data_IF_720928546312
#
_entry.id   IF_720928546312
#
_cell.length_a   1.000
_cell.length_b   1.000
_cell.length_c   1.000
_cell.angle_alpha   90.00
_cell.angle_beta   90.00
_cell.angle_gamma   90.00
#
_symmetry.space_group_name_H-M   'P 1'
#
loop_
_entity.id
_entity.type
_entity.pdbx_description
1 polymer ?
#
# COMPACT_ATOMS: atom_id res chain seq x y z
N UNK A 1 28.19 -10.97 -20.42
CA UNK A 1 28.92 -10.17 -19.42
C UNK A 1 28.51 -10.88 -17.89
N UNK A 2 29.20 -10.83 -16.78
CA UNK A 2 29.08 -11.27 -15.77
C UNK A 2 28.05 -11.15 -14.84
N UNK A 3 27.11 -11.44 -14.73
CA UNK A 3 26.17 -11.01 -13.83
C UNK A 3 26.30 -10.98 -12.61
N UNK A 4 26.61 -9.85 -11.77
CA UNK A 4 26.43 -9.72 -10.33
C UNK A 4 25.58 -10.13 -9.16
N UNK A 5 25.72 -11.38 -8.87
CA UNK A 5 24.33 -11.77 -7.38
C UNK A 5 24.80 -10.86 -6.28
N UNK A 6 23.51 -10.36 -5.86
CA UNK A 6 23.66 -9.28 -4.99
C UNK A 6 22.10 -9.88 -3.85
N UNK A 7 22.94 -10.14 -2.35
CA UNK A 7 21.65 -10.52 -1.71
C UNK A 7 21.19 -9.61 -0.59
N UNK A 8 20.15 -9.23 -0.20
CA UNK A 8 19.24 -8.22 0.39
C UNK A 8 18.55 -8.70 1.33
N UNK A 9 18.61 -8.11 2.44
CA UNK A 9 17.72 -8.87 3.99
C UNK A 9 16.75 -7.04 3.27
N UNK A 10 15.02 -7.87 3.93
CA UNK A 10 14.09 -6.71 3.35
C UNK A 10 13.49 -7.49 5.03
N UNK A 11 13.25 -5.72 5.69
CA UNK A 11 12.71 -6.12 6.97
C UNK A 11 11.63 -5.09 7.03
N UNK A 12 10.26 -5.73 7.14
CA UNK A 12 8.85 -4.91 7.56
C UNK A 12 7.80 -5.41 8.07
N UNK A 13 6.65 -5.35 8.18
CA UNK A 13 5.80 -6.02 8.65
C UNK A 13 4.91 -7.31 7.82
N UNK A 14 5.67 -8.07 7.44
CA UNK A 14 5.51 -9.16 6.71
C UNK A 14 5.18 -10.34 7.25
N UNK A 15 4.33 -10.81 6.81
CA UNK A 15 3.71 -12.18 7.33
C UNK A 15 2.29 -12.88 8.06
N UNK A 16 1.38 -11.08 8.07
CA UNK A 16 0.53 -10.94 9.19
C UNK A 16 -0.67 -10.81 8.28
N UNK A 17 -1.00 -11.26 7.25
CA UNK A 17 -2.15 -11.42 6.25
C UNK A 17 -3.10 -9.73 6.21
N UNK A 18 -1.50 -9.04 6.19
CA UNK A 18 -2.29 -7.52 6.02
C UNK A 18 -1.93 -7.25 4.45
N UNK A 19 -3.04 -7.07 3.98
CA UNK A 19 -2.64 -6.75 2.25
C UNK A 19 -1.96 -5.94 1.91
N UNK A 20 -2.21 -4.88 2.73
CA UNK A 20 -1.22 -3.14 2.61
C UNK A 20 0.08 -3.51 2.66
N UNK A 21 0.72 -4.08 3.63
CA UNK A 21 1.76 -4.64 4.43
C UNK A 21 2.63 -5.61 3.01
N UNK A 22 1.64 -6.38 2.75
CA UNK A 22 2.23 -7.50 1.64
C UNK A 22 2.23 -6.82 0.34
N UNK A 23 1.55 -6.04 0.22
CA UNK A 23 1.79 -4.83 -1.03
C UNK A 23 2.80 -4.32 -1.08
N UNK A 24 3.49 -3.81 -0.20
CA UNK A 24 4.39 -3.06 0.36
C UNK A 24 5.46 -4.01 -0.25
N UNK A 25 5.63 -5.09 0.57
CA UNK A 25 6.64 -6.34 0.20
C UNK A 25 6.71 -6.55 -1.17
N UNK A 26 5.73 -6.58 -2.10
CA UNK A 26 5.20 -7.40 -3.43
C UNK A 26 5.13 -5.79 -3.95
N UNK A 27 5.61 -4.90 -3.89
CA UNK A 27 5.46 -3.83 -4.60
C UNK A 27 7.51 -3.95 -4.75
N UNK A 28 8.22 -3.72 -3.65
CA UNK A 28 10.14 -3.45 -3.59
C UNK A 28 10.17 -4.88 -4.46
N UNK A 29 9.71 -6.30 -3.91
CA UNK A 29 9.87 -7.67 -5.01
C UNK A 29 9.88 -7.02 -6.49
N UNK A 30 8.94 -6.51 -7.11
CA UNK A 30 8.62 -6.02 -8.41
C UNK A 30 9.41 -5.12 -8.65
N UNK A 31 10.12 -4.33 -8.31
CA UNK A 31 10.97 -3.01 -8.47
C UNK A 31 12.10 -3.03 -8.80
N UNK A 32 12.65 -3.93 -7.76
CA UNK A 32 14.22 -4.45 -7.26
C UNK A 32 14.19 -5.64 -8.83
N UNK A 33 13.07 -6.05 -9.00
CA UNK A 33 13.45 -7.19 -9.81
C UNK A 33 13.38 -6.82 -11.18
N UNK A 34 12.56 -5.55 -11.50
CA UNK A 34 12.23 -4.38 -12.93
C UNK A 34 13.67 -4.11 -13.52
N UNK A 35 14.30 -3.29 -11.77
CA UNK A 35 15.57 -2.55 -12.27
C UNK A 35 16.77 -3.35 -12.38
N UNK A 36 16.37 -4.74 -11.73
CA UNK A 36 17.89 -6.02 -11.74
C UNK A 36 17.90 -6.13 -13.57
N UNK A 37 16.56 -5.99 -14.05
CA UNK A 37 16.63 -6.90 -15.53
C UNK A 37 17.47 -5.64 -16.52
N UNK A 38 17.03 -4.44 -16.00
CA UNK A 38 17.74 -3.00 -16.61
C UNK A 38 19.06 -3.12 -16.51
N UNK A 39 19.79 -3.78 -15.12
CA UNK A 39 20.99 -3.77 -15.33
C UNK A 39 21.58 -4.86 -14.98
N UNK A 40 23.06 -5.23 -14.96
CA UNK A 40 23.72 -6.40 -14.86
C UNK A 40 23.83 -7.26 -13.52
N UNK A 41 22.88 -6.62 -12.19
CA UNK A 41 22.74 -6.94 -11.54
C UNK A 41 21.50 -7.79 -11.02
N UNK A 42 21.59 -8.92 -10.43
CA UNK A 42 20.62 -9.82 -9.70
C UNK A 42 20.57 -9.61 -8.02
N UNK A 43 19.50 -8.90 -7.94
CA UNK A 43 19.39 -9.39 -6.51
C UNK A 43 18.35 -10.90 -6.05
N UNK A 44 18.82 -11.26 -4.88
CA UNK A 44 18.77 -12.31 -3.96
C UNK A 44 18.14 -11.70 -2.81
N UNK A 45 16.52 -11.46 -2.49
CA UNK A 45 16.12 -11.06 -1.37
C UNK A 45 15.53 -12.21 -0.40
N UNK A 46 15.98 -11.44 0.80
CA UNK A 46 15.93 -12.57 1.89
C UNK A 46 15.03 -11.64 2.92
N UNK A 47 13.90 -12.13 3.13
CA UNK A 47 12.70 -11.72 3.86
C UNK A 47 12.65 -11.87 4.96
N UNK A 48 12.54 -10.77 5.94
CA UNK A 48 11.89 -10.94 7.66
C UNK A 48 10.85 -11.01 7.59
N UNK A 49 10.37 -12.67 7.88
CA UNK A 49 8.88 -12.57 7.95
C UNK A 49 7.87 -12.91 9.68
N UNK A 50 6.95 -12.68 9.43
CA UNK A 50 6.25 -13.77 10.29
C UNK A 50 5.43 -14.73 10.41
N UNK A 51 5.72 -15.55 9.28
CA UNK A 51 5.17 -16.26 8.70
C UNK A 51 6.54 -16.80 7.83
N UNK A 52 7.46 -17.34 7.19
CA UNK A 52 8.50 -17.95 6.66
C UNK A 52 7.53 -18.71 5.47
N UNK A 53 7.28 -19.60 5.99
CA UNK A 53 6.90 -20.29 4.49
C UNK A 53 5.56 -19.57 4.27
N UNK A 54 4.66 -19.25 4.31
CA UNK A 54 3.84 -18.50 3.89
C UNK A 54 4.52 -17.33 2.71
N UNK A 55 5.08 -16.44 3.29
CA UNK A 55 6.31 -15.35 2.71
C UNK A 55 6.82 -15.96 1.05
N UNK A 56 7.61 -17.18 1.75
CA UNK A 56 8.11 -18.05 0.62
C UNK A 56 7.53 -18.20 -0.48
N UNK A 57 6.31 -19.00 0.50
CA UNK A 57 5.27 -20.16 -0.89
C UNK A 57 4.68 -18.91 -1.87
N UNK A 58 3.86 -17.38 -1.29
CA UNK A 58 3.59 -16.64 -2.21
C UNK A 58 4.15 -15.64 -3.05
N UNK A 59 5.93 -15.58 -2.56
CA UNK A 59 6.89 -14.98 -3.37
C UNK A 59 8.02 -15.23 -3.97
N UNK A 60 7.88 -16.92 -3.74
CA UNK A 60 9.15 -17.75 -4.24
C UNK A 60 10.55 -16.94 -3.65
N UNK A 61 10.22 -15.96 -2.83
CA UNK A 61 11.74 -15.85 -1.98
C UNK A 61 12.22 -16.46 -0.85
N UNK A 62 13.51 -16.42 -0.46
CA UNK A 62 13.86 -16.88 0.70
C UNK A 62 13.36 -16.18 1.97
N UNK A 63 12.93 -16.66 3.10
CA UNK A 63 12.42 -16.01 4.12
C UNK A 63 12.85 -16.67 5.63
N UNK A 64 12.79 -15.79 6.30
CA UNK A 64 13.61 -16.23 7.69
C UNK A 64 12.50 -15.70 9.18
N UNK A 65 12.49 -16.08 10.13
CA UNK A 65 11.50 -15.68 11.02
C UNK A 65 12.40 -14.32 11.91
N UNK A 66 11.65 -13.68 11.74
CA UNK A 66 11.54 -11.88 12.22
C UNK A 66 12.21 -11.97 13.29
N UNK A 67 11.86 -12.81 14.47
CA UNK A 67 11.71 -12.89 15.72
C UNK A 67 12.99 -14.05 16.35
N UNK A 68 13.48 -14.67 15.57
CA UNK A 68 14.50 -15.19 15.81
C UNK A 68 15.78 -14.60 15.43
N UNK A 69 16.76 -14.35 16.38
CA UNK A 69 17.40 -13.10 16.43
C UNK A 69 18.94 -14.17 15.69
N UNK A 70 18.90 -14.94 16.05
CA UNK A 70 20.13 -15.62 15.52
C UNK A 70 20.06 -15.92 13.92
N UNK A 71 19.01 -16.41 13.42
CA UNK A 71 18.81 -16.29 11.88
C UNK A 71 18.70 -14.92 11.47
N UNK A 72 17.68 -13.94 11.69
CA UNK A 72 18.07 -12.49 11.50
C UNK A 72 19.74 -12.48 11.08
N UNK A 73 20.44 -12.37 12.20
CA UNK A 73 22.18 -11.98 12.18
C UNK A 73 23.00 -12.67 11.22
N UNK A 74 22.22 -14.14 11.15
CA UNK A 74 23.04 -15.28 9.82
C UNK A 74 22.48 -14.16 8.45
N UNK A 75 21.43 -14.17 8.10
CA UNK A 75 20.70 -13.52 6.86
C UNK A 75 21.70 -12.34 6.67
N UNK A 76 21.62 -11.57 7.70
CA UNK A 76 22.70 -9.97 7.65
C UNK A 76 24.04 -10.42 7.70
N UNK A 77 24.23 -11.22 7.83
CA UNK A 77 26.04 -11.39 7.60
C UNK A 77 26.54 -11.47 6.19
N UNK A 78 25.33 -12.35 5.23
CA UNK A 78 25.62 -13.12 4.10
C UNK A 78 24.90 -12.37 3.26
N UNK A 79 24.43 -11.26 3.51
CA UNK A 79 23.73 -10.01 2.83
C UNK A 79 24.75 -9.64 2.17
N UNK A 80 24.03 -7.99 1.19
CA UNK A 80 25.18 -7.54 0.62
C UNK A 80 24.56 -5.98 1.16
N UNK A 81 23.34 -6.01 2.07
CA UNK A 81 22.40 -5.09 2.55
C UNK A 81 21.24 -4.98 2.71
N UNK A 82 20.56 -4.31 3.45
CA UNK A 82 19.09 -3.90 4.27
C UNK A 82 18.41 -3.15 3.55
N UNK A 83 17.12 -3.35 3.48
CA UNK A 83 16.15 -2.77 3.12
C UNK A 83 15.87 -2.95 4.55
N UNK A 84 14.79 -1.45 4.65
CA UNK A 84 14.14 -1.24 5.86
C UNK A 84 12.62 -0.91 4.99
N UNK A 85 11.76 -1.67 4.78
CA UNK A 85 10.93 -1.66 4.28
C UNK A 85 9.94 -0.48 4.36
N UNK A 86 8.93 -0.32 3.09
CA UNK A 86 7.35 0.59 3.70
C UNK A 86 6.74 0.18 4.70
N UNK A 87 5.68 1.01 4.85
CA UNK A 87 4.59 1.13 5.89
C UNK A 87 5.06 1.85 6.85
N UNK A 88 4.39 2.04 8.23
CA UNK A 88 4.47 3.11 9.50
C UNK A 88 4.74 2.03 10.27
N UNK A 89 6.40 1.80 10.14
CA UNK A 89 7.11 1.04 11.01
C UNK A 89 7.85 1.26 12.51
N UNK A 90 7.70 2.92 12.25
CA UNK A 90 8.22 3.73 13.19
C UNK A 90 7.00 4.10 13.70
N UNK A 91 6.38 4.02 14.55
CA UNK A 91 5.47 4.31 15.56
C UNK A 91 5.08 3.77 16.83
N UNK A 92 4.88 4.68 18.23
CA UNK A 92 4.73 4.16 19.44
C UNK A 92 3.07 4.17 19.58
N UNK A 93 2.26 4.19 19.13
CA UNK A 93 0.47 4.85 18.77
C UNK A 93 -0.19 3.02 19.01
N UNK A 94 0.35 2.34 18.84
CA UNK A 94 0.26 0.70 18.32
C UNK A 94 0.84 0.11 19.65
N UNK A 95 1.69 0.29 19.48
CA UNK A 95 3.15 -0.36 21.00
C UNK A 95 4.47 -0.10 20.92
N UNK A 96 5.05 -0.53 22.29
CA UNK A 96 6.31 0.14 22.66
C UNK A 96 7.53 -0.03 21.71
N UNK A 97 7.05 -1.77 21.15
CA UNK A 97 8.10 -2.62 20.96
C UNK A 97 8.92 -2.44 19.53
N UNK A 98 7.75 -1.77 18.71
CA UNK A 98 7.63 -1.45 17.44
C UNK A 98 9.18 -0.83 16.84
N UNK A 99 9.54 0.87 17.12
CA UNK A 99 10.66 1.21 17.23
C UNK A 99 11.80 0.57 17.37
N UNK A 100 11.98 0.29 18.62
CA UNK A 100 13.47 -0.50 18.56
C UNK A 100 13.60 -1.68 18.41
N UNK A 101 12.53 -1.86 17.59
CA UNK A 101 12.41 -3.59 16.78
C UNK A 101 13.44 -3.16 15.71
N UNK A 102 12.57 -2.28 14.88
CA UNK A 102 12.96 -1.77 13.76
C UNK A 102 14.80 -1.10 13.30
N UNK A 103 14.22 -0.44 14.67
CA UNK A 103 16.01 0.63 14.62
C UNK A 103 16.91 -0.59 14.87
N UNK A 104 16.77 -1.59 15.87
CA UNK A 104 17.73 -2.74 16.42
C UNK A 104 18.29 -3.40 14.96
N UNK A 105 17.39 -3.93 13.59
CA UNK A 105 17.66 -4.55 12.87
C UNK A 105 18.82 -3.64 12.03
N UNK A 106 17.83 -2.37 11.70
CA UNK A 106 19.05 -1.60 11.06
C UNK A 106 20.42 -1.96 11.66
N UNK A 107 20.48 -1.24 12.99
CA UNK A 107 21.54 -0.98 13.80
C UNK A 107 22.32 -2.35 13.51
N UNK A 108 22.30 -3.26 13.84
CA UNK A 108 22.76 -4.60 13.77
C UNK A 108 23.35 -5.14 12.01
N UNK A 109 22.48 -4.39 11.25
CA UNK A 109 22.94 -4.40 9.78
C UNK A 109 24.36 -3.48 9.86
N UNK A 110 24.43 -2.21 10.58
CA UNK A 110 25.14 -0.69 10.56
C UNK A 110 26.36 -1.84 11.36
N UNK A 111 26.08 -2.20 12.20
CA UNK A 111 27.42 -2.62 12.70
C UNK A 111 28.16 -3.99 12.32
N UNK A 112 26.96 -4.68 11.40
CA UNK A 112 28.07 -6.05 10.32
C UNK A 112 28.44 -5.10 8.99
N UNK A 113 28.57 -3.97 9.39
CA UNK A 113 29.07 -2.76 8.08
C UNK A 113 28.73 -3.03 6.75
N UNK A 114 27.01 -3.12 6.93
CA UNK A 114 26.44 -3.62 5.69
C UNK A 114 25.11 -1.92 5.30
N UNK A 115 25.43 -1.96 3.92
CA UNK A 115 24.32 -0.54 3.66
C UNK A 115 23.04 -0.83 4.13
N UNK A 116 22.68 0.40 4.67
CA UNK A 116 20.72 0.39 4.95
C UNK A 116 20.41 1.26 4.21
N UNK A 117 19.31 0.97 3.67
CA UNK A 117 18.34 1.72 2.65
C UNK A 117 16.98 1.91 3.16
N UNK A 118 16.28 2.71 3.89
CA UNK A 118 15.05 3.26 3.85
C UNK A 118 13.94 3.26 2.73
N UNK A 119 13.37 2.75 2.47
CA UNK A 119 12.21 2.56 1.45
C UNK A 119 11.13 3.13 1.95
N UNK A 120 10.93 4.42 1.47
CA UNK A 120 9.36 5.25 1.07
C UNK A 120 8.31 4.24 2.74
N UNK A 121 9.42 4.88 3.58
CA UNK A 121 8.82 4.36 5.25
C UNK A 121 7.65 5.57 5.83
N UNK A 122 6.74 5.42 6.19
CA UNK A 122 6.29 6.57 7.16
C UNK A 122 6.72 6.35 8.55
N UNK A 123 6.60 7.41 8.87
CA UNK A 123 7.05 7.70 10.24
C UNK A 123 6.45 8.51 11.41
N UNK A 124 6.10 7.58 12.69
CA UNK A 124 4.99 8.59 13.33
C UNK A 124 3.61 7.66 12.90
N UNK A 125 2.82 8.51 14.19
CA UNK A 125 3.25 9.36 15.57
C UNK A 125 4.12 8.69 16.07
N UNK A 126 5.15 9.40 16.91
CA UNK A 126 5.92 9.42 17.76
C UNK A 126 6.03 9.96 18.88
N UNK A 127 5.37 9.50 19.86
CA UNK A 127 4.64 10.68 20.88
C UNK A 127 5.73 10.72 22.35
N UNK A 128 6.71 9.33 21.93
CA UNK A 128 7.71 9.03 23.11
C UNK A 128 9.12 9.87 22.57
N UNK A 129 9.30 11.14 22.99
CA UNK A 129 10.79 11.90 22.41
C UNK A 129 12.20 11.35 23.27
N UNK A 130 11.76 10.15 23.76
CA UNK A 130 13.34 9.01 23.84
C UNK A 130 13.73 8.14 23.01
N UNK A 131 12.85 8.16 21.77
CA UNK A 131 13.36 7.49 20.74
C UNK A 131 13.98 8.11 19.58
N UNK A 132 13.56 9.60 19.77
CA UNK A 132 14.35 11.08 18.71
C UNK A 132 16.05 10.35 18.53
N UNK A 133 17.04 10.79 19.71
CA UNK A 133 18.10 10.20 20.02
C UNK A 133 18.40 8.90 18.98
N UNK A 134 17.86 7.65 19.23
CA UNK A 134 17.96 6.69 18.49
C UNK A 134 17.53 6.92 17.06
N UNK A 135 16.69 7.38 16.46
CA UNK A 135 16.13 7.46 15.01
C UNK A 135 17.30 7.73 14.63
N UNK A 136 17.52 9.59 15.11
CA UNK A 136 18.44 10.19 14.53
C UNK A 136 19.38 9.34 14.26
N UNK A 137 19.98 8.66 15.15
CA UNK A 137 21.42 7.70 15.05
C UNK A 137 21.61 7.22 14.08
N UNK A 138 20.55 6.30 13.84
CA UNK A 138 20.50 5.46 12.89
C UNK A 138 19.96 5.51 11.89
N UNK A 139 19.38 6.51 11.60
CA UNK A 139 19.11 7.37 10.07
C UNK A 139 19.85 8.13 9.61
N UNK A 140 21.00 8.84 10.14
CA UNK A 140 21.93 9.66 9.94
C UNK A 140 22.83 8.41 9.36
N UNK A 141 22.99 7.39 9.83
CA UNK A 141 24.05 6.06 9.48
C UNK A 141 23.60 5.56 8.14
N UNK A 142 22.54 5.51 7.84
CA UNK A 142 21.95 4.82 6.65
C UNK A 142 22.62 4.80 5.05
N UNK A 143 22.50 4.72 4.21
CA UNK A 143 23.14 4.66 2.92
C UNK A 143 22.05 5.53 2.25
N UNK A 144 20.33 5.39 2.25
CA UNK A 144 19.74 6.48 1.46
C UNK A 144 18.46 6.14 2.30
N UNK A 145 18.02 7.01 2.62
CA UNK A 145 16.50 7.87 3.16
C UNK A 145 15.51 7.82 2.59
N UNK A 146 14.41 7.48 1.93
CA UNK A 146 13.19 7.49 1.20
C UNK A 146 12.13 7.60 2.45
N UNK A 147 11.13 8.19 2.14
CA UNK A 147 9.94 8.71 3.20
C UNK A 147 8.73 8.69 2.48
N UNK A 148 7.45 8.46 2.63
CA UNK A 148 6.33 8.25 1.88
C UNK A 148 5.66 9.70 1.96
N UNK A 149 5.66 10.71 2.78
CA UNK A 149 5.37 11.49 3.37
C UNK A 149 5.82 12.69 3.73
N UNK A 150 5.62 14.04 3.40
CA UNK A 150 6.27 15.26 3.86
C UNK A 150 6.60 14.82 5.40
N UNK A 151 5.48 14.94 6.16
CA UNK A 151 5.09 14.66 7.85
C UNK A 151 6.59 13.97 8.23
N UNK A 152 6.55 12.77 7.55
CA UNK A 152 7.70 11.58 8.04
C UNK A 152 9.14 12.58 7.73
N UNK A 153 8.74 13.42 6.73
CA UNK A 153 10.43 14.32 6.20
C UNK A 153 10.70 15.20 7.30
N UNK A 154 9.88 16.11 6.91
CA UNK A 154 9.82 17.18 8.59
C UNK A 154 10.05 16.68 9.70
N UNK A 155 9.60 15.50 10.65
CA UNK A 155 10.34 14.99 11.47
C UNK A 155 11.37 14.51 11.82
N UNK A 156 11.84 13.82 10.58
CA UNK A 156 13.30 13.59 10.63
C UNK A 156 14.45 15.13 10.50
N UNK A 157 13.97 15.91 10.01
CA UNK A 157 14.36 17.64 9.39
C UNK A 157 14.35 18.09 10.95
N UNK A 158 13.52 17.89 11.40
CA UNK A 158 13.12 18.13 13.02
C UNK A 158 14.28 17.44 14.03
N UNK A 159 14.48 16.43 13.77
CA UNK A 159 15.64 15.38 14.14
C UNK A 159 16.96 15.92 13.67
N UNK A 160 17.26 17.04 13.09
CA UNK A 160 18.69 17.18 12.52
C UNK A 160 19.31 16.45 11.57
N UNK A 161 18.43 15.52 10.67
CA UNK A 161 18.82 15.17 9.16
C UNK A 161 18.99 16.37 7.90
N UNK A 162 19.74 16.05 7.05
CA UNK A 162 19.64 17.58 5.83
C UNK A 162 18.52 16.93 5.15
N UNK A 163 18.30 17.85 4.43
CA UNK A 163 17.32 18.05 3.41
C UNK A 163 17.98 16.99 2.10
N UNK A 164 19.00 17.05 1.86
CA UNK A 164 19.50 16.34 0.88
C UNK A 164 19.68 14.71 1.01
N UNK A 165 19.77 14.65 2.40
CA UNK A 165 19.50 13.22 3.24
C UNK A 165 18.72 12.59 2.83
N UNK A 166 17.06 13.11 3.04
CA UNK A 166 15.77 12.46 3.05
C UNK A 166 15.37 12.48 1.17
N UNK A 167 14.28 11.68 0.79
CA UNK A 167 13.78 11.95 -0.48
C UNK A 167 12.32 11.16 -0.07
N UNK A 168 11.36 12.61 -0.43
CA UNK A 168 10.10 11.91 -0.08
C UNK A 168 9.46 11.21 -1.53
N UNK A 169 8.36 10.42 -1.55
CA UNK A 169 8.58 9.53 -2.65
C UNK A 169 7.08 8.93 -2.46
N UNK A 170 5.87 8.40 -3.31
CA UNK A 170 4.93 7.83 -2.99
C UNK A 170 5.28 6.84 -2.15
N UNK A 171 4.01 6.05 -1.56
CA UNK A 171 4.09 4.58 -1.07
C UNK A 171 4.29 3.29 -2.21
N UNK A 172 5.20 2.60 -2.33
CA UNK A 172 5.67 1.70 -2.87
C UNK A 172 4.40 1.19 -3.94
N UNK A 173 3.45 1.18 -3.16
CA UNK A 173 2.26 0.30 -3.60
C UNK A 173 1.21 1.43 -4.90
N UNK A 174 1.56 2.58 -4.88
CA UNK A 174 1.25 2.97 -6.32
C UNK A 174 2.50 2.72 -7.01
N UNK A 175 3.20 1.91 -7.69
CA UNK A 175 3.95 1.48 -8.55
C UNK A 175 3.67 -0.12 -8.78
N UNK A 176 2.46 -1.05 -7.84
CA UNK A 176 2.21 -2.36 -7.91
C UNK A 176 1.25 -2.54 -9.23
N UNK A 177 1.70 -3.13 -10.10
CA UNK A 177 1.21 -3.90 -11.03
C UNK A 177 0.08 -4.50 -10.99
N UNK A 178 -0.96 -4.64 -11.64
CA UNK A 178 -1.95 -5.67 -12.22
C UNK A 178 -1.09 -7.06 -12.62
N UNK A 179 -2.08 -8.46 -11.52
CA UNK A 179 -1.46 -9.73 -11.82
C UNK A 179 -1.38 -9.80 -13.69
N UNK A 180 -0.26 -10.91 -13.50
CA UNK A 180 -0.41 -10.82 -15.21
C UNK A 180 -1.61 -11.64 -15.71
N UNK A 181 -2.25 -11.80 -16.44
CA UNK A 181 -3.27 -12.52 -17.02
C UNK A 181 -2.54 -13.46 -17.54
N UNK A 182 -2.94 -15.17 -17.22
CA UNK A 182 -2.30 -16.21 -18.06
C UNK A 182 -2.92 -16.50 -18.88
N UNK A 183 -2.85 -15.98 -20.33
CA UNK A 183 -3.05 -15.96 -21.14
C UNK A 183 -2.87 -17.17 -21.50
N UNK A 184 -3.93 -18.62 -22.07
CA UNK A 184 -3.17 -19.80 -22.34
C UNK A 184 -2.32 -19.79 -23.28
N UNK A 185 -1.16 -19.81 -23.18
CA UNK A 185 -0.01 -20.19 -24.13
C UNK A 185 -0.28 -21.05 -25.29
N UNK A 186 -1.31 -21.21 -25.73
CA UNK A 186 -1.09 -21.38 -27.20
C UNK A 186 0.06 -21.26 -28.45
N UNK A 187 0.74 -22.00 -28.79
CA UNK A 187 1.88 -21.70 -29.47
C UNK A 187 2.13 -20.37 -30.40
N UNK A 188 3.34 -19.19 -30.41
CA UNK A 188 3.12 -18.53 -31.26
C UNK A 188 4.14 -17.51 -30.68
N UNK A 189 5.14 -17.47 -30.12
CA UNK A 189 6.44 -15.89 -30.40
C UNK A 189 6.12 -15.26 -31.46
N UNK A 190 5.27 -14.02 -30.79
CA UNK A 190 6.03 -12.90 -31.38
C UNK A 190 6.42 -12.00 -30.50
N UNK A 191 7.45 -11.28 -30.15
CA UNK A 191 7.86 -10.33 -29.22
C UNK A 191 7.31 -9.20 -29.83
N UNK A 192 6.52 -8.63 -29.05
CA UNK A 192 5.88 -6.72 -29.07
C UNK A 192 6.17 -6.43 -27.91
N UNK A 193 7.19 -5.42 -27.99
CA UNK A 193 7.17 -3.92 -26.71
C UNK A 193 5.54 -3.53 -27.17
N UNK A 194 5.09 -3.82 -25.96
CA UNK A 194 3.84 -3.70 -25.39
C UNK A 194 3.94 -1.98 -24.71
N UNK A 195 3.52 -0.73 -25.22
CA UNK A 195 3.38 0.52 -24.26
C UNK A 195 1.88 -0.12 -23.37
N UNK A 196 2.40 0.23 -22.45
CA UNK A 196 1.03 0.14 -21.82
C UNK A 196 -0.39 1.31 -21.89
N UNK A 197 -1.51 0.65 -22.79
CA UNK A 197 -2.18 1.37 -23.13
C UNK A 197 -3.65 0.60 -22.01
N UNK A 198 -3.50 0.95 -20.58
CA UNK A 198 -4.81 1.33 -20.24
C UNK A 198 -5.94 0.23 -20.69
N UNK A 199 -6.65 -1.14 -20.23
CA UNK A 199 -7.76 -1.25 -20.87
C UNK A 199 -8.90 -0.45 -20.66
N UNK A 200 -9.32 0.35 -21.81
CA UNK A 200 -10.20 1.64 -21.69
C UNK A 200 -11.47 0.33 -21.99
N UNK A 201 -12.23 0.26 -20.97
CA UNK A 201 -13.53 -0.94 -21.13
C UNK A 201 -14.62 0.88 -21.56
N UNK A 202 -14.54 0.82 -23.25
CA UNK A 202 -15.25 1.27 -23.56
C UNK A 202 -17.04 1.52 -23.64
N UNK A 203 -17.87 2.06 -23.21
CA UNK A 203 -19.44 1.85 -22.45
C UNK A 203 -20.23 0.92 -23.70
N UNK A 204 -19.87 0.06 -23.23
CA UNK A 204 -21.19 -0.98 -24.13
C UNK A 204 -22.59 -0.38 -24.55
N UNK A 205 -22.51 -0.06 -25.96
CA UNK A 205 -24.02 0.27 -26.24
C UNK A 205 -24.58 -1.04 -26.54
N UNK A 206 -25.33 -1.34 -25.17
CA UNK A 206 -26.36 -2.54 -25.24
C UNK A 206 -26.89 -2.93 -24.01
N UNK A 207 -28.61 -2.79 -23.52
CA UNK A 207 -29.20 -2.69 -22.77
C UNK A 207 -29.06 -3.78 -22.03
N UNK A 208 -27.87 -3.82 -20.79
CA UNK A 208 -28.40 -4.03 -18.80
C UNK A 208 -27.48 -2.74 -18.84
N UNK A 209 -28.17 -1.88 -17.98
CA UNK A 209 -26.72 -0.91 -17.43
C UNK A 209 -26.32 -1.70 -16.23
N UNK A 210 -24.86 -1.83 -16.58
CA UNK A 210 -24.63 -2.92 -15.52
C UNK A 210 -24.62 -1.83 -14.26
N UNK A 211 -24.51 -2.12 -12.60
CA UNK A 211 -24.56 -1.67 -11.72
C UNK A 211 -22.88 -0.83 -11.70
N UNK A 212 -23.40 0.37 -10.69
CA UNK A 212 -21.76 0.84 -10.51
C UNK A 212 -21.36 0.23 -9.36
N UNK A 213 -19.73 -0.15 -9.44
CA UNK A 213 -19.58 -1.41 -8.43
C UNK A 213 -18.86 -0.16 -7.50
N UNK A 214 -19.07 -0.18 -6.28
CA UNK A 214 -18.66 0.47 -5.02
C UNK A 214 -17.65 -0.23 -3.88
N UNK A 215 -16.53 -0.10 -3.95
CA UNK A 215 -15.62 -0.99 -3.15
C UNK A 215 -15.68 -0.49 -1.50
N UNK A 216 -15.72 -1.00 -1.02
CA UNK A 216 -15.89 -0.55 0.55
C UNK A 216 -14.99 -1.22 1.48
N UNK A 217 -14.27 -0.32 1.88
CA UNK A 217 -12.73 -1.00 2.82
C UNK A 217 -13.23 -0.40 4.63
N UNK A 218 -13.70 -0.99 5.24
CA UNK A 218 -13.72 -0.49 6.60
C UNK A 218 -12.95 -1.15 7.67
N UNK A 219 -12.87 -0.56 9.36
CA UNK A 219 -12.42 -1.54 9.91
C UNK A 219 -12.90 -0.62 11.50
N UNK A 220 -12.99 -1.70 12.64
CA UNK A 220 -13.44 -1.04 13.71
C UNK A 220 -12.54 0.00 14.19
N UNK A 221 -12.65 0.95 14.32
CA UNK A 221 -11.83 1.99 14.87
C UNK A 221 -12.41 2.47 16.58
N UNK A 222 -13.73 3.20 16.68
CA UNK A 222 -14.41 3.80 17.93
C UNK A 222 -15.23 2.94 18.38
N UNK A 223 -14.94 2.83 19.84
CA UNK A 223 -15.47 1.87 20.51
C UNK A 223 -16.77 1.83 20.63
N UNK A 224 -17.53 2.72 20.55
CA UNK A 224 -18.95 2.74 20.00
C UNK A 224 -19.44 2.36 18.82
N UNK A 225 -18.48 2.39 17.61
CA UNK A 225 -18.57 2.05 16.12
C UNK A 225 -19.48 2.90 15.72
N UNK A 226 -19.48 4.21 15.85
CA UNK A 226 -20.32 5.53 15.88
C UNK A 226 -20.16 5.75 14.08
N UNK A 227 -18.67 5.78 13.82
CA UNK A 227 -18.11 5.59 12.29
C UNK A 227 -19.07 4.59 11.33
N UNK A 228 -18.87 3.08 11.85
CA UNK A 228 -19.30 2.46 11.24
C UNK A 228 -21.18 2.69 10.85
N UNK A 229 -21.50 3.60 12.32
CA UNK A 229 -23.00 3.59 11.90
C UNK A 229 -23.47 4.60 11.16
N UNK A 230 -22.46 5.85 10.94
CA UNK A 230 -22.08 7.22 10.10
C UNK A 230 -22.15 6.28 8.48
N UNK A 231 -21.46 5.84 8.55
CA UNK A 231 -21.38 4.58 7.08
C UNK A 231 -22.33 4.25 6.70
N UNK A 232 -23.22 3.24 7.50
CA UNK A 232 -24.14 2.84 7.09
C UNK A 232 -25.38 3.31 6.56
N UNK A 233 -25.32 4.87 7.30
CA UNK A 233 -26.76 5.40 7.11
C UNK A 233 -26.05 6.42 5.98
N UNK A 234 -25.14 6.42 5.38
CA UNK A 234 -24.42 7.46 4.15
C UNK A 234 -24.63 6.25 2.78
N UNK A 235 -24.53 4.87 3.00
CA UNK A 235 -24.45 3.74 1.79
C UNK A 235 -25.91 3.33 1.87
N UNK A 236 -26.74 3.71 2.82
CA UNK A 236 -28.06 3.57 2.69
C UNK A 236 -28.93 4.58 1.89
N UNK A 237 -28.45 5.81 1.87
CA UNK A 237 -28.69 6.63 1.62
C UNK A 237 -28.70 6.89 0.26
N UNK A 238 -27.16 6.45 -0.53
CA UNK A 238 -26.61 6.08 -1.54
C UNK A 238 -27.53 5.15 -2.21
N UNK A 239 -27.81 3.94 -1.90
CA UNK A 239 -28.59 2.86 -2.41
C UNK A 239 -30.36 3.02 -2.48
N UNK A 240 -30.92 4.36 -1.63
CA UNK A 240 -32.18 4.85 -2.43
C UNK A 240 -32.47 6.04 -3.21
N UNK A 241 -30.99 6.09 -3.57
CA UNK A 241 -31.19 7.22 -4.88
C UNK A 241 -30.32 6.60 -6.64
N UNK A 242 -29.86 5.57 -6.12
CA UNK A 242 -29.48 5.18 -7.01
C UNK A 242 -28.94 3.64 -6.74
N UNK A 243 -29.61 2.48 -7.77
CA UNK A 243 -28.90 1.35 -7.59
C UNK A 243 -27.81 1.19 -7.92
N UNK A 244 -26.73 0.41 -7.25
CA UNK A 244 -24.94 0.21 -6.82
C UNK A 244 -24.97 -1.26 -6.23
N UNK A 245 -24.06 -1.62 -6.76
CA UNK A 245 -23.06 -2.97 -6.18
C UNK A 245 -21.90 -2.81 -5.12
N UNK A 246 -22.52 -2.86 -3.94
CA UNK A 246 -21.60 -2.88 -3.02
C UNK A 246 -20.60 -3.43 -2.30
N UNK A 247 -19.27 -3.57 -2.90
CA UNK A 247 -18.23 -5.07 -2.79
C UNK A 247 -17.27 -4.50 -1.75
N UNK A 248 -17.70 -5.60 -0.33
CA UNK A 248 -16.63 -5.51 0.74
C UNK A 248 -15.31 -5.84 0.22
N UNK A 249 -14.46 -5.14 0.93
CA UNK A 249 -12.97 -5.25 0.43
C UNK A 249 -12.04 -5.05 2.19
N UNK A 250 -11.87 -6.40 2.83
CA UNK A 250 -11.38 -6.44 3.63
C UNK A 250 -9.74 -6.74 3.40
N UNK A 251 -9.25 -5.90 3.82
CA UNK A 251 -7.95 -5.48 3.50
C UNK A 251 -7.09 -6.33 4.69
N UNK A 252 -7.36 -6.45 5.67
CA UNK A 252 -6.84 -6.75 6.82
C UNK A 252 -7.89 -8.14 7.95
N UNK A 253 -7.08 -9.59 7.71
CA UNK A 253 -7.85 -10.36 7.88
C UNK A 253 -7.37 -10.93 9.75
N UNK A 254 -8.60 -11.35 10.34
CA UNK A 254 -9.68 -11.71 10.02
C UNK A 254 -10.55 -10.03 10.45
N UNK A 255 -9.70 -9.40 10.80
CA UNK A 255 -10.73 -7.82 11.74
C UNK A 255 -11.33 -6.88 10.58
N UNK A 256 -11.07 -6.66 9.27
CA UNK A 256 -11.93 -5.97 8.40
C UNK A 256 -12.78 -7.17 7.67
N UNK A 257 -12.89 -8.38 7.93
CA UNK A 257 -13.82 -8.89 7.40
C UNK A 257 -15.17 -8.07 8.71
N UNK A 258 -14.59 -9.26 9.94
CA UNK A 258 -15.84 -8.38 10.68
C UNK A 258 -16.14 -7.21 10.64
N UNK A 259 -15.94 -6.61 10.61
CA UNK A 259 -16.11 -5.07 10.70
C UNK A 259 -17.06 -4.74 9.44
N UNK A 260 -16.70 -5.33 7.93
CA UNK A 260 -17.39 -5.26 6.66
C UNK A 260 -18.93 -6.31 7.24
N UNK A 261 -18.76 -7.17 8.01
CA UNK A 261 -20.62 -8.16 7.88
C UNK A 261 -21.11 -7.42 8.88
N UNK A 262 -20.51 -6.66 9.92
CA UNK A 262 -21.60 -5.99 10.63
C UNK A 262 -21.84 -4.82 10.44
N UNK A 263 -21.29 -4.17 9.21
CA UNK A 263 -21.96 -3.05 7.83
C UNK A 263 -22.78 -3.45 6.99
N UNK A 264 -22.62 -4.35 6.57
CA UNK A 264 -23.81 -5.27 5.89
C UNK A 264 -24.74 -5.58 6.58
N UNK A 265 -24.66 -6.13 7.57
CA UNK A 265 -26.03 -6.25 8.98
C UNK A 265 -27.03 -5.29 8.73
N UNK A 266 -25.98 -3.93 9.29
CA UNK A 266 -26.84 -2.51 9.79
C UNK A 266 -27.16 -1.81 8.13
N UNK A 267 -26.31 -2.87 7.20
CA UNK A 267 -27.31 -1.68 5.91
C UNK A 267 -28.70 -2.69 5.87
N UNK A 268 -29.40 -3.80 6.22
CA UNK A 268 -30.23 -4.57 5.93
C UNK A 268 -30.09 -4.54 4.63
N UNK A 269 -31.79 -5.04 4.08
CA UNK A 269 -31.96 -5.15 2.63
C UNK A 269 -32.30 -3.55 1.62
N UNK A 270 -31.30 -3.74 0.77
CA UNK A 270 -30.94 -2.83 0.17
C UNK A 270 -31.17 -3.07 -1.18
N UNK A 271 -31.85 -4.51 -1.57
CA UNK A 271 -31.61 -5.34 -2.57
C UNK A 271 -33.16 -5.48 -3.49
N UNK A 272 -34.04 -4.79 -2.66
CA UNK A 272 -35.21 -4.31 -2.77
C UNK A 272 -35.41 -2.97 -3.46
N UNK A 273 -34.10 -2.32 -3.66
CA UNK A 273 -33.91 -1.35 -4.93
C UNK A 273 -32.63 -1.05 -5.82
N UNK A 274 -32.94 -2.42 -5.87
CA UNK A 274 -31.97 -3.09 -6.93
C UNK A 274 -30.66 -2.50 -6.56
N UNK A 275 -30.14 -2.23 -5.95
CA UNK A 275 -28.70 -2.54 -5.61
C UNK A 275 -28.26 -3.93 -5.24
N UNK A 276 -27.05 -4.60 -5.03
CA UNK A 276 -26.17 -5.49 -4.78
C UNK A 276 -25.39 -5.64 -3.19
N UNK A 277 -25.62 -6.69 -2.78
CA UNK A 277 -23.83 -6.12 -1.85
C UNK A 277 -22.88 -7.85 -2.00
N UNK A 278 -22.01 -7.64 -1.95
CA UNK A 278 -21.52 -8.41 -1.75
C UNK A 278 -19.96 -8.53 -1.02
N UNK A 279 -18.85 -9.35 -0.49
CA UNK A 279 -17.92 -9.35 -0.03
C UNK A 279 -16.90 -9.92 -0.61
N UNK A 280 -15.71 -9.68 -0.84
CA UNK A 280 -14.02 -10.72 -1.93
C UNK A 280 -14.64 -11.12 -0.85
N UNK A 281 -13.81 -12.97 -1.25
CA UNK A 281 -13.12 -13.64 -0.49
C UNK A 281 -11.76 -13.92 0.27
N UNK A 282 -11.49 -14.40 0.98
CA UNK A 282 -10.33 -14.20 1.61
C UNK A 282 -8.89 -14.41 0.49
N UNK A 283 -8.52 -12.81 -0.16
CA UNK A 283 -7.31 -12.62 -1.00
C UNK A 283 -6.34 -12.72 -0.12
N UNK A 284 -5.41 -13.24 -0.05
CA UNK A 284 -3.89 -13.41 0.79
C UNK A 284 -3.37 -12.40 -0.29
N UNK A 285 -2.78 -12.75 -1.57
CA UNK A 285 -2.45 -12.03 -2.27
C UNK A 285 -2.61 -10.91 -3.15
N UNK A 286 -1.72 -10.01 -2.69
CA UNK A 286 -2.18 -7.73 -2.47
C UNK A 286 -2.21 -7.87 -4.37
N UNK A 287 -1.82 -8.91 -5.18
CA UNK A 287 -2.15 -8.16 -6.50
C UNK A 287 -3.46 -8.91 -6.71
N UNK A 288 -4.08 -10.06 -6.30
CA UNK A 288 -5.54 -10.12 -6.49
C UNK A 288 -6.79 -9.36 -5.68
N UNK A 289 -6.30 -8.52 -4.87
CA UNK A 289 -6.85 -7.68 -3.86
C UNK A 289 -6.83 -6.25 -4.98
N UNK A 290 -5.52 -6.03 -5.84
CA UNK A 290 -5.52 -5.03 -6.32
C UNK A 290 -6.45 -5.17 -7.49
N UNK A 291 -6.60 -6.11 -8.27
CA UNK A 291 -7.47 -6.42 -9.34
C UNK A 291 -8.92 -6.52 -8.97
N UNK A 292 -9.48 -6.73 -7.64
CA UNK A 292 -10.67 -6.72 -7.24
C UNK A 292 -10.73 -5.14 -7.09
N UNK A 293 -10.32 -4.37 -6.60
CA UNK A 293 -10.08 -3.21 -6.41
C UNK A 293 -10.09 -2.24 -8.24
N UNK A 294 -9.54 -2.82 -8.75
CA UNK A 294 -9.45 -2.10 -10.27
C UNK A 294 -10.84 -2.48 -11.01
N UNK A 295 -11.99 -3.17 -10.44
CA UNK A 295 -13.19 -3.65 -11.21
C UNK A 295 -14.06 -2.46 -10.55
N UNK A 296 -13.95 -1.54 -9.64
CA UNK A 296 -14.27 -0.47 -8.73
C UNK A 296 -14.89 0.64 -9.63
N UNK A 297 -15.80 1.09 -9.65
CA UNK A 297 -16.12 2.67 -10.23
C UNK A 297 -15.78 3.79 -9.23
N UNK A 298 -15.41 3.09 -8.03
CA UNK A 298 -15.51 4.22 -6.65
C UNK A 298 -15.13 3.13 -5.16
N UNK A 299 -14.25 4.08 -4.71
CA UNK A 299 -14.00 2.83 -4.07
C UNK A 299 -13.80 3.96 -2.03
N UNK A 300 -14.44 3.72 -1.41
CA UNK A 300 -14.87 4.03 0.08
C UNK A 300 -13.73 3.77 1.25
N UNK A 301 -12.84 4.29 1.45
CA UNK A 301 -12.36 3.67 2.58
C UNK A 301 -11.44 4.36 3.73
N UNK A 302 -11.37 3.35 4.69
CA UNK A 302 -11.22 3.99 6.01
C UNK A 302 -9.12 3.36 5.60
N UNK A 303 -9.12 2.09 5.34
CA UNK A 303 -7.94 2.09 5.49
C UNK A 303 -6.74 2.76 3.88
N UNK A 304 -5.59 2.89 4.37
CA UNK A 304 -4.99 3.80 3.93
C UNK A 304 -4.61 2.93 2.54
N UNK A 305 -4.31 1.75 2.28
CA UNK A 305 -3.95 1.04 1.18
C UNK A 305 -5.07 0.86 0.56
N UNK A 306 -6.37 0.62 0.73
CA UNK A 306 -7.39 0.68 0.23
C UNK A 306 -7.88 2.12 -0.91
N UNK A 307 -7.59 3.06 -0.40
CA UNK A 307 -7.20 4.52 -0.95
C UNK A 307 -6.11 4.54 -1.95
N UNK A 308 -4.66 3.69 -1.77
CA UNK A 308 -3.63 3.85 -2.37
C UNK A 308 -4.14 2.89 -3.69
N UNK A 309 -4.50 1.82 -3.61
CA UNK A 309 -4.64 0.44 -4.43
C UNK A 309 -5.86 1.66 -5.38
N UNK A 310 -6.89 2.05 -5.03
CA UNK A 310 -8.00 3.00 -6.07
C UNK A 310 -6.77 3.70 -6.78
N UNK A 311 -6.20 4.67 -5.90
CA UNK A 311 -5.62 5.50 -6.85
C UNK A 311 -4.68 5.02 -8.17
N UNK A 312 -3.90 3.98 -7.59
CA UNK A 312 -3.22 3.43 -8.18
C UNK A 312 -3.31 2.45 -9.98
N UNK A 313 -4.68 2.48 -9.48
CA UNK A 313 -5.49 2.33 -10.63
C UNK A 313 -6.83 3.00 -11.49
N UNK A 314 -6.41 4.19 -11.13
CA UNK A 314 -6.99 5.30 -11.58
C UNK A 314 -8.86 5.10 -11.31
N UNK A 315 -9.07 4.59 -10.11
CA UNK A 315 -10.20 4.32 -9.45
C UNK A 315 -10.47 5.44 -8.29
N UNK A 316 -11.52 6.53 -8.64
CA UNK A 316 -11.48 7.61 -7.30
C UNK A 316 -11.78 6.88 -6.30
N UNK A 317 -10.77 7.52 -5.11
CA UNK A 317 -10.96 7.11 -3.69
C UNK A 317 -11.74 7.77 -2.70
N UNK A 318 -12.47 7.76 -2.21
CA UNK A 318 -13.31 8.47 -1.18
C UNK A 318 -12.82 7.94 0.36
N UNK A 319 -12.30 8.68 0.96
CA UNK A 319 -11.26 8.62 2.01
C UNK A 319 -12.05 8.67 3.41
N UNK A 320 -12.11 8.51 4.20
CA UNK A 320 -12.80 8.31 5.84
C UNK A 320 -11.44 8.63 7.09
N UNK A 321 -11.19 9.58 7.34
CA UNK A 321 -10.19 9.90 7.84
C UNK A 321 -10.25 9.79 9.89
N UNK A 322 -9.02 8.79 10.00
CA UNK A 322 -8.87 8.24 11.67
C UNK A 322 -7.92 8.48 11.91
N UNK A 323 -6.96 8.99 10.87
CA UNK A 323 -5.12 8.98 10.78
C UNK A 323 -4.37 9.48 9.66
N UNK A 324 -3.79 10.70 10.56
CA UNK A 324 -3.26 11.89 9.33
C UNK A 324 -2.49 11.19 7.78
N UNK A 325 -1.72 10.14 8.03
CA UNK A 325 -1.80 9.69 6.75
C UNK A 325 -2.70 9.36 5.80
N UNK A 326 -3.78 9.43 6.10
CA UNK A 326 -5.31 9.53 5.09
C UNK A 326 -5.34 10.66 4.45
N UNK A 327 -5.06 11.50 4.89
CA UNK A 327 -5.35 12.94 4.81
C UNK A 327 -4.12 13.63 4.07
N UNK A 328 -2.97 12.91 4.07
CA UNK A 328 -1.84 13.74 3.62
C UNK A 328 -1.49 12.40 2.50
N UNK A 329 -2.28 11.19 2.17
CA UNK A 329 -2.26 10.62 0.74
C UNK A 329 -3.22 11.51 -0.02
N UNK A 330 -4.41 11.42 0.72
CA UNK A 330 -5.33 12.25 -0.22
C UNK A 330 -4.80 13.81 -0.58
N UNK A 331 -4.43 14.36 0.43
CA UNK A 331 -3.77 15.66 -0.38
C UNK A 331 -2.56 15.98 -1.40
N UNK A 332 -1.77 14.50 -1.58
CA UNK A 332 -1.41 14.36 -2.81
C UNK A 332 -1.86 13.91 -3.88
N UNK A 333 -3.08 13.71 -3.84
CA UNK A 333 -4.19 13.82 -5.02
C UNK A 333 -4.98 14.78 -5.23
N UNK A 334 -4.57 16.22 -4.84
CA UNK A 334 -5.27 17.33 -4.84
C UNK A 334 -6.86 17.05 -3.95
N UNK A 335 -6.61 15.95 -3.24
CA UNK A 335 -8.15 15.22 -2.36
C UNK A 335 -8.21 15.85 -1.15
N UNK A 336 -9.33 16.00 -0.54
CA UNK A 336 -9.71 15.44 0.73
C UNK A 336 -10.78 14.74 1.25
N UNK A 337 -10.45 14.25 2.37
CA UNK A 337 -11.30 13.42 2.99
C UNK A 337 -12.94 13.69 2.96
N UNK A 338 -14.12 12.46 2.88
CA UNK A 338 -15.09 13.13 2.61
C UNK A 338 -15.87 13.72 4.31
N UNK A 339 -15.17 13.05 5.33
CA UNK A 339 -15.08 13.55 6.99
C UNK A 339 -14.29 12.80 7.67
N UNK A 340 -13.95 12.48 8.65
CA UNK A 340 -13.37 12.22 10.13
C UNK A 340 -14.62 11.46 10.51
N UNK A 341 -13.74 10.24 11.53
CA UNK A 341 -14.37 9.01 12.23
C UNK A 341 -15.84 10.04 13.33
N UNK A 342 -14.97 10.93 13.64
CA UNK A 342 -16.00 11.84 14.68
C UNK A 342 -16.75 12.25 14.19
N UNK A 343 -16.76 13.28 12.48
CA UNK A 343 -17.82 14.52 12.26
C UNK A 343 -18.64 13.83 10.77
N UNK A 344 -18.03 12.61 10.23
CA UNK A 344 -18.85 11.60 9.54
C UNK A 344 -20.43 11.84 8.98
N UNK A 345 -20.46 12.75 8.03
CA UNK A 345 -21.97 12.60 7.57
C UNK A 345 -22.50 12.11 7.09
N UNK A 346 -23.14 11.52 6.67
CA UNK A 346 -23.29 10.04 5.95
C UNK A 346 -24.65 10.77 4.55
N UNK A 347 -25.04 11.95 4.83
CA UNK A 347 -25.51 12.69 3.47
C UNK A 347 -24.96 13.40 2.92
N UNK A 348 -23.72 14.15 3.37
CA UNK A 348 -22.73 14.49 2.97
C UNK A 348 -21.58 13.33 1.93
N UNK A 349 -21.24 11.91 2.89
CA UNK A 349 -20.81 11.04 2.14
C UNK A 349 -21.13 10.49 0.87
N UNK A 350 -22.87 10.04 0.85
CA UNK A 350 -24.01 10.14 -0.32
C UNK A 350 -23.75 11.38 -1.31
N UNK A 351 -23.63 12.06 -0.91
CA UNK A 351 -23.79 13.13 -2.25
C UNK A 351 -22.68 13.34 -2.81
N UNK A 352 -21.31 12.85 -2.34
CA UNK A 352 -19.72 12.84 -1.97
C UNK A 352 -19.54 11.80 -3.83
N UNK A 353 -19.97 10.58 -3.26
CA UNK A 353 -19.92 9.39 -3.60
C UNK A 353 -20.78 9.63 -5.09
N UNK A 354 -22.07 10.37 -4.97
CA UNK A 354 -23.09 10.08 -6.40
C UNK A 354 -22.07 11.33 -7.35
N UNK A 355 -21.83 12.13 -6.71
CA UNK A 355 -20.99 13.14 -7.62
C UNK A 355 -20.27 12.90 -8.22
N UNK A 356 -18.75 11.85 -7.49
CA UNK A 356 -17.70 11.25 -8.27
C UNK A 356 -18.02 10.32 -9.25
N UNK A 357 -19.61 9.67 -8.96
CA UNK A 357 -19.61 8.98 -9.73
C UNK A 357 -20.13 9.39 -11.37
N UNK A 358 -20.51 10.40 -10.87
CA UNK A 358 -21.17 11.25 -12.43
C UNK A 358 -20.31 11.80 -13.19
N UNK A 359 -19.53 12.32 -12.22
CA UNK A 359 -18.38 13.05 -12.72
C UNK A 359 -16.99 12.28 -13.07
N UNK A 360 -16.96 10.98 -12.84
CA UNK A 360 -15.68 9.92 -13.19
C UNK A 360 -14.67 10.11 -14.04
N UNK A 361 -15.19 10.43 -15.67
CA UNK A 361 -14.54 10.96 -16.38
C UNK A 361 -14.04 12.08 -16.31
N UNK A 362 -14.55 13.17 -15.88
CA UNK A 362 -13.65 14.38 -15.07
C UNK A 362 -12.25 14.05 -14.13
N UNK A 363 -13.08 13.61 -13.39
CA UNK A 363 -12.44 13.15 -12.30
C UNK A 363 -10.89 12.43 -12.78
N UNK A 364 -10.79 11.56 -13.71
CA UNK A 364 -9.92 11.11 -14.10
C UNK A 364 -9.19 11.83 -14.82
N UNK A 365 -9.89 12.46 -15.57
CA UNK A 365 -8.65 13.69 -16.36
C UNK A 365 -8.26 14.40 -15.98
N UNK A 366 -8.16 15.11 -14.69
CA UNK A 366 -7.89 15.88 -14.16
C UNK A 366 -6.53 15.06 -12.81
N UNK A 367 -6.45 13.72 -12.61
CA UNK A 367 -5.50 13.18 -11.78
C UNK A 367 -4.81 12.46 -12.43
N UNK A 368 -4.91 12.04 -14.02
CA UNK A 368 -4.44 10.75 -14.79
C UNK A 368 -3.24 11.42 -14.64
N UNK A 369 -2.48 12.23 -14.59
CA UNK A 369 -0.93 12.57 -14.70
C UNK A 369 -0.26 12.68 -13.62
N UNK A 370 -1.00 13.23 -12.57
CA UNK A 370 -0.58 13.22 -11.07
C UNK A 370 -0.48 11.35 -10.42
N UNK A 371 -1.16 10.75 -10.97
CA UNK A 371 -1.43 9.16 -10.41
C UNK A 371 -0.26 9.19 -10.85
N UNK A 372 0.03 9.16 -12.93
CA UNK A 372 1.17 8.39 -13.34
C UNK A 372 2.81 9.18 -13.12
N UNK A 373 2.98 10.27 -12.35
CA UNK A 373 4.14 10.51 -12.23
C UNK A 373 3.93 9.98 -10.24
N UNK A 374 3.25 9.66 -9.65
CA UNK A 374 3.48 8.99 -8.55
C UNK A 374 3.46 7.69 -8.85
N UNK A 375 3.09 6.75 -9.47
CA UNK A 375 3.31 5.47 -9.78
C UNK A 375 5.05 5.37 -10.69
N UNK A 376 5.40 6.27 -11.07
CA UNK A 376 7.22 6.41 -11.57
C UNK A 376 7.68 6.70 -10.36
N UNK A 377 7.51 7.71 -9.55
CA UNK A 377 8.55 7.94 -8.96
C UNK A 377 8.12 6.54 -7.25
N UNK A 378 7.71 5.91 -7.36
CA UNK A 378 7.22 5.06 -6.60
C UNK A 378 8.20 3.96 -7.03
N UNK A 379 8.77 3.74 -7.96
CA UNK A 379 10.15 2.91 -8.37
C UNK A 379 11.53 3.91 -7.91
N UNK A 380 12.01 4.98 -7.73
CA UNK A 380 12.95 6.00 -7.51
C UNK A 380 13.45 4.80 -6.49
N UNK A 381 13.57 4.28 -5.01
CA UNK A 381 14.15 3.96 -4.22
C UNK A 381 14.60 2.76 -4.55
N UNK A 382 14.08 1.93 -5.51
CA UNK A 382 14.62 0.46 -6.13
C UNK A 382 15.78 0.67 -7.28
N UNK A 383 15.70 2.36 -7.76
CA UNK A 383 16.90 2.77 -8.63
C UNK A 383 17.93 2.97 -8.04
N UNK A 384 17.63 3.87 -7.08
CA UNK A 384 18.94 4.37 -6.31
C UNK A 384 19.93 2.94 -5.55
N UNK A 385 18.91 1.98 -4.91
CA UNK A 385 19.38 0.68 -4.62
C UNK A 385 20.19 -0.25 -5.85
N UNK A 386 19.90 -0.17 -6.39
CA UNK A 386 20.50 -0.96 -7.50
C UNK A 386 21.84 -0.56 -8.16
N UNK A 387 21.60 1.30 -8.28
CA UNK A 387 22.78 2.29 -8.44
C UNK A 387 23.81 2.20 -7.26
N UNK A 388 23.41 2.28 -6.35
CA UNK A 388 24.42 2.19 -5.14
C UNK A 388 25.54 0.72 -5.37
N UNK A 389 24.41 -0.54 -5.11
CA UNK A 389 25.08 -1.56 -5.70
C UNK A 389 26.19 -1.80 -6.39
N UNK A 390 26.06 -1.22 -8.31
CA UNK A 390 26.48 -1.30 -9.38
C UNK A 390 27.94 -0.40 -9.20
N UNK A 391 27.78 0.32 -8.16
CA UNK A 391 28.82 1.57 -8.16
C UNK A 391 30.46 0.55 -7.05
N UNK A 392 29.82 -0.13 -6.47
CA UNK A 392 30.41 -1.41 -5.44
C UNK A 392 30.88 -2.71 -6.29
N UNK A 393 30.48 -2.96 -7.35
CA UNK A 393 30.90 -4.23 -8.17
C UNK A 393 32.42 -3.68 -9.64
#
# INVERSE_FOLDING_TARGET
MVTTSQKLVISGYYGFRNSGDEAVLKSILTALEEESQRSNITIEPIVLSGDPESTTAMYGVRSVHRMKLKEVREALKESDGLISGGGSLLQDATGLKSIPYYLGVIKLAQWLKKPTFIYAQGIGPVNRKIFNPMIKSVFKACTYVSVRDEQSADYLRGLGLQWNQIHVVPDPVMGLPLPETKVERGAGAVSANASTQANRVEPSTGGHTKLPVIGVSVRFWESDRKELTAIAAGLKKLCSKRAVHLRFLPFHLPVDEQASRFLMEMLGDVTSKGSKISITEDLTDPQLMLEEVSKCDLVIGMRLHSLIYAASQYVPPVGISYDPKIDQFLLRLDSEPAGNTDTLDGDKLAKTVVGLLDQRSQWLKEHEEGITQLKQEARVPAQQIINYLGRKG
#
